data_IF_912278055782
#
_entry.id   IF_912278055782
#
_cell.length_a   1.000
_cell.length_b   1.000
_cell.length_c   1.000
_cell.angle_alpha   90.00
_cell.angle_beta   90.00
_cell.angle_gamma   90.00
#
_symmetry.space_group_name_H-M   'P 1'
#
loop_
_entity.id
_entity.type
_entity.pdbx_description
1 polymer ?
#
# COMPACT_ATOMS: atom_id res chain seq x y z
N UNK A 1 -47.59 -56.75 23.42
CA UNK A 1 -48.10 -55.06 23.09
C UNK A 1 -47.27 -54.07 23.59
N UNK A 2 -46.92 -53.72 23.09
CA UNK A 2 -46.98 -52.82 21.46
C UNK A 2 -45.50 -52.21 20.48
N UNK A 3 -44.55 -52.70 19.70
CA UNK A 3 -44.37 -52.81 18.46
C UNK A 3 -43.47 -52.06 18.57
N UNK A 4 -42.42 -52.75 17.82
CA UNK A 4 -40.89 -51.66 16.87
C UNK A 4 -41.66 -50.81 15.97
N UNK A 5 -40.82 -49.40 15.48
CA UNK A 5 -41.28 -49.22 13.99
C UNK A 5 -39.84 -48.95 13.66
N UNK A 6 -39.74 -49.49 12.40
CA UNK A 6 -38.93 -49.58 10.90
C UNK A 6 -38.33 -47.79 10.48
N UNK A 7 -37.05 -48.37 9.84
CA UNK A 7 -35.86 -48.39 8.65
C UNK A 7 -36.64 -47.28 8.17
N UNK A 8 -35.50 -46.84 7.36
CA UNK A 8 -35.39 -46.73 6.05
C UNK A 8 -33.91 -45.63 6.11
N UNK A 9 -33.17 -46.04 5.03
CA UNK A 9 -31.91 -45.89 4.47
C UNK A 9 -32.50 -44.98 3.29
N UNK A 10 -30.84 -43.90 3.03
CA UNK A 10 -30.45 -43.54 1.74
C UNK A 10 -29.76 -42.30 1.86
N UNK A 11 -28.47 -42.15 1.62
CA UNK A 11 -27.09 -41.95 0.30
C UNK A 11 -27.60 -40.77 0.14
N UNK A 12 -26.20 -40.32 -0.30
CA UNK A 12 -25.18 -39.70 -0.57
C UNK A 12 -26.52 -39.23 -2.10
N UNK A 13 -25.40 -37.39 -1.89
CA UNK A 13 -25.53 -36.81 -3.80
C UNK A 13 -24.55 -35.74 -3.73
N UNK A 14 -23.65 -36.04 -4.32
CA UNK A 14 -22.53 -35.02 -4.54
C UNK A 14 -23.14 -33.98 -5.28
N UNK A 15 -22.72 -32.54 -5.34
CA UNK A 15 -22.87 -31.47 -6.32
C UNK A 15 -21.69 -31.22 -7.23
N UNK A 16 -22.02 -30.85 -8.51
CA UNK A 16 -20.74 -30.38 -8.92
C UNK A 16 -20.06 -28.84 -9.72
N UNK A 17 -18.59 -28.89 -9.33
CA UNK A 17 -18.18 -27.65 -9.60
C UNK A 17 -18.40 -26.90 -10.69
N UNK A 18 -18.75 -25.73 -10.80
CA UNK A 18 -18.48 -24.55 -12.24
C UNK A 18 -18.53 -23.07 -11.31
N UNK A 19 -17.69 -22.14 -11.22
CA UNK A 19 -16.97 -21.65 -11.88
C UNK A 19 -17.42 -20.21 -12.26
N UNK A 20 -16.66 -19.00 -12.35
CA UNK A 20 -16.79 -17.67 -12.51
C UNK A 20 -17.55 -16.74 -11.97
N UNK A 21 -16.33 -15.70 -11.53
CA UNK A 21 -16.50 -14.36 -11.80
C UNK A 21 -17.13 -13.30 -10.58
N UNK A 22 -16.22 -12.45 -9.94
CA UNK A 22 -16.35 -11.41 -9.77
C UNK A 22 -17.53 -10.10 -9.78
N UNK A 23 -17.82 -10.03 -8.43
CA UNK A 23 -18.53 -8.54 -8.73
C UNK A 23 -17.73 -7.68 -7.53
N UNK A 24 -16.75 -6.91 -8.18
CA UNK A 24 -16.99 -5.39 -8.79
C UNK A 24 -17.98 -4.57 -7.51
N UNK A 25 -16.78 -3.75 -7.23
CA UNK A 25 -16.77 -2.71 -6.19
C UNK A 25 -18.10 -1.66 -7.01
N UNK A 26 -19.09 -0.79 -5.72
CA UNK A 26 -20.03 0.19 -6.80
C UNK A 26 -18.85 1.47 -6.91
N UNK A 27 -18.71 1.60 -8.84
CA UNK A 27 -18.22 3.10 -8.58
C UNK A 27 -19.38 3.75 -8.48
N UNK A 28 -19.11 5.12 -8.12
CA UNK A 28 -19.45 6.53 -8.24
C UNK A 28 -18.48 7.23 -7.92
N UNK A 29 -18.07 8.15 -9.00
CA UNK A 29 -18.19 8.92 -9.84
C UNK A 29 -17.36 10.31 -10.50
N UNK A 30 -17.48 10.62 -11.48
CA UNK A 30 -16.61 11.68 -12.12
C UNK A 30 -15.43 12.00 -11.61
N UNK A 31 -14.22 12.34 -12.82
CA UNK A 31 -14.33 13.35 -13.74
C UNK A 31 -13.47 12.55 -14.80
N UNK A 32 -13.93 11.89 -15.71
CA UNK A 32 -13.20 11.90 -17.18
C UNK A 32 -12.65 12.56 -17.69
N UNK A 33 -11.19 12.29 -17.83
CA UNK A 33 -10.50 13.20 -18.99
C UNK A 33 -9.92 12.51 -19.41
N UNK A 34 -10.17 12.37 -20.75
CA UNK A 34 -9.73 11.60 -21.97
C UNK A 34 -8.74 12.12 -22.30
N UNK A 35 -7.39 10.74 -22.38
CA UNK A 35 -6.30 11.06 -23.66
C UNK A 35 -6.48 10.03 -24.15
N UNK A 36 -7.41 9.41 -25.13
CA UNK A 36 -7.33 8.42 -26.06
C UNK A 36 -5.92 8.97 -27.13
N UNK A 37 -4.50 8.16 -27.07
CA UNK A 37 -3.76 8.41 -28.34
C UNK A 37 -3.25 6.64 -28.09
N UNK A 38 -4.35 5.95 -29.71
CA UNK A 38 -4.25 4.35 -29.78
C UNK A 38 -2.94 5.21 -30.64
N UNK A 39 -1.76 4.44 -30.18
CA UNK A 39 -1.03 4.09 -31.64
C UNK A 39 -0.43 2.28 -31.57
N UNK A 40 -0.09 1.90 -33.47
CA UNK A 40 -0.30 0.24 -32.60
C UNK A 40 1.15 0.23 -32.64
N UNK A 41 1.61 -1.00 -32.07
CA UNK A 41 2.92 -1.92 -32.43
C UNK A 41 3.39 -1.72 -34.24
N UNK A 42 4.60 -1.54 -33.69
CA UNK A 42 6.01 -1.98 -34.57
C UNK A 42 7.04 -2.19 -34.00
N UNK A 43 7.98 -3.93 -34.27
CA UNK A 43 8.69 -4.17 -33.76
C UNK A 43 9.79 -3.65 -34.44
N UNK A 44 11.01 -3.11 -33.97
CA UNK A 44 11.46 -3.05 -34.51
C UNK A 44 12.90 -3.28 -33.62
N UNK A 45 14.15 -4.08 -33.62
CA UNK A 45 14.93 -4.27 -32.49
C UNK A 45 16.48 -2.91 -32.95
N UNK A 46 16.32 -2.62 -31.50
CA UNK A 46 17.57 -1.46 -31.18
C UNK A 46 17.16 -1.03 -29.45
N UNK A 47 18.49 -1.07 -28.90
CA UNK A 47 18.52 -0.76 -27.60
C UNK A 47 17.90 0.14 -27.35
N UNK A 48 16.57 0.32 -26.61
CA UNK A 48 16.37 1.68 -25.95
C UNK A 48 16.68 1.61 -24.57
N UNK A 49 17.80 2.15 -23.95
CA UNK A 49 17.25 2.48 -22.86
C UNK A 49 15.44 2.70 -22.14
N UNK A 50 14.65 2.33 -21.52
CA UNK A 50 13.71 3.31 -21.10
C UNK A 50 14.11 3.90 -19.66
N UNK A 51 14.83 4.77 -20.05
CA UNK A 51 14.83 6.12 -19.06
C UNK A 51 13.32 6.53 -19.39
N UNK A 52 12.61 6.29 -18.41
CA UNK A 52 11.82 6.65 -17.97
C UNK A 52 11.85 8.31 -17.69
N UNK A 53 11.16 9.05 -18.16
CA UNK A 53 11.74 10.58 -17.94
C UNK A 53 11.65 11.16 -16.24
N UNK A 54 12.73 11.44 -16.31
CA UNK A 54 12.90 12.41 -14.97
C UNK A 54 12.13 12.77 -14.57
N UNK A 55 10.64 12.75 -14.67
CA UNK A 55 9.77 13.94 -13.75
C UNK A 55 10.77 14.38 -12.33
N UNK A 56 11.08 15.60 -12.67
CA UNK A 56 11.70 16.04 -11.49
C UNK A 56 10.82 16.62 -10.11
N UNK A 57 10.41 15.43 -9.68
CA UNK A 57 9.22 15.68 -8.65
C UNK A 57 9.44 17.05 -7.84
N UNK A 58 10.77 17.80 -7.84
CA UNK A 58 10.73 18.88 -6.75
C UNK A 58 11.27 18.51 -5.66
N UNK A 59 11.78 17.49 -5.32
CA UNK A 59 11.64 16.85 -4.00
C UNK A 59 13.17 16.90 -3.90
N UNK A 60 13.92 17.13 -2.54
CA UNK A 60 14.95 16.95 -2.12
C UNK A 60 15.67 15.69 -2.73
N UNK A 61 16.90 15.70 -3.26
CA UNK A 61 17.84 14.42 -3.99
C UNK A 61 18.18 13.91 -2.94
N UNK A 62 17.93 14.02 -1.63
CA UNK A 62 18.64 13.52 -0.54
C UNK A 62 17.76 11.88 -0.11
N UNK A 63 16.85 11.49 -0.60
CA UNK A 63 16.20 10.30 -0.89
C UNK A 63 17.59 9.15 -0.52
N UNK A 64 17.51 8.14 0.64
CA UNK A 64 17.94 6.72 -0.05
C UNK A 64 16.71 5.68 -0.50
N UNK A 65 17.26 5.19 -1.76
CA UNK A 65 16.70 3.78 -2.23
C UNK A 65 16.84 3.08 -1.46
N UNK A 66 15.80 2.16 -1.16
CA UNK A 66 16.16 0.65 0.01
C UNK A 66 15.44 -0.29 -0.34
N UNK A 67 15.70 -0.98 -0.43
CA UNK A 67 15.02 -2.49 -0.35
C UNK A 67 14.56 -3.29 0.32
N UNK A 68 12.87 -3.59 0.94
CA UNK A 68 12.91 -4.20 2.30
C UNK A 68 12.26 -5.59 2.05
N UNK A 69 12.55 -5.95 2.66
CA UNK A 69 12.29 -7.89 2.71
C UNK A 69 10.85 -7.93 4.13
N UNK A 70 9.73 -8.31 3.39
CA UNK A 70 8.54 -8.85 4.39
C UNK A 70 7.44 -9.28 3.90
N UNK A 71 6.87 -10.42 4.77
CA UNK A 71 6.03 -11.20 4.12
C UNK A 71 4.66 -10.26 4.08
N UNK A 72 4.25 -9.71 3.82
CA UNK A 72 3.19 -8.87 3.93
C UNK A 72 2.97 -7.45 3.29
N UNK A 73 2.16 -6.94 2.50
CA UNK A 73 2.39 -5.12 2.00
C UNK A 73 1.67 -4.83 3.19
N UNK A 74 1.81 -5.16 4.45
CA UNK A 74 0.60 -4.25 5.42
C UNK A 74 1.60 -3.25 6.10
N UNK A 75 0.99 -1.68 6.04
CA UNK A 75 1.58 -0.68 6.49
C UNK A 75 2.24 -1.02 7.82
N UNK A 76 1.46 -1.66 8.84
CA UNK A 76 2.63 -1.80 10.35
C UNK A 76 3.89 -2.59 10.06
N UNK A 77 3.92 -3.65 8.97
CA UNK A 77 5.36 -4.61 8.63
C UNK A 77 6.42 -3.54 7.66
N UNK A 78 5.60 -2.99 6.41
CA UNK A 78 6.67 -1.93 5.71
C UNK A 78 7.28 -1.31 6.61
N UNK A 79 6.04 -0.69 7.85
CA UNK A 79 6.81 0.39 8.30
C UNK A 79 7.75 0.12 9.36
N UNK A 80 7.53 -0.84 10.00
CA UNK A 80 8.54 -1.49 11.38
C UNK A 80 10.21 -2.35 10.58
N UNK A 81 9.91 -2.14 9.04
CA UNK A 81 11.13 -3.04 8.86
C UNK A 81 12.06 -1.33 7.65
N UNK A 82 11.01 -0.26 7.65
CA UNK A 82 11.75 0.77 6.93
C UNK A 82 12.44 2.00 8.14
N UNK A 83 11.90 2.24 8.95
CA UNK A 83 11.76 2.97 10.06
C UNK A 83 13.16 2.89 11.43
N UNK A 84 13.05 1.37 11.61
CA UNK A 84 13.54 0.51 12.21
C UNK A 84 13.61 0.74 13.77
N UNK A 85 11.81 1.36 13.30
CA UNK A 85 11.31 1.12 14.86
C UNK A 85 10.61 0.19 15.74
N UNK A 86 10.14 -0.32 16.68
CA UNK A 86 9.94 -2.11 16.91
C UNK A 86 8.43 -1.72 16.26
N UNK A 87 7.44 -3.25 16.75
CA UNK A 87 6.36 -3.19 15.92
C UNK A 87 5.79 -2.89 17.35
N UNK A 88 5.43 -2.77 18.93
CA UNK A 88 4.60 -1.76 19.23
C UNK A 88 4.95 -0.23 19.18
N UNK A 89 5.67 0.43 18.80
CA UNK A 89 6.12 1.90 18.25
C UNK A 89 4.99 2.41 17.24
N UNK A 90 5.79 1.20 16.06
CA UNK A 90 4.93 1.16 14.69
C UNK A 90 3.45 1.13 15.08
N UNK A 91 2.81 0.05 15.95
CA UNK A 91 1.73 0.64 15.88
C UNK A 91 0.71 1.87 16.58
N UNK A 92 1.59 2.18 18.05
CA UNK A 92 1.27 3.39 18.49
C UNK A 92 0.97 4.37 17.69
N UNK A 93 2.13 4.31 16.42
CA UNK A 93 1.97 5.73 15.69
C UNK A 93 0.82 5.60 14.68
N UNK A 94 0.65 4.62 14.04
CA UNK A 94 -0.61 3.99 13.42
C UNK A 94 -2.08 4.66 14.19
N UNK A 95 -2.34 3.99 15.21
CA UNK A 95 -3.34 4.07 16.22
C UNK A 95 -3.43 5.65 16.82
N UNK A 96 -2.47 6.41 16.70
CA UNK A 96 -2.59 8.03 17.22
C UNK A 96 -2.87 8.86 16.65
N UNK A 97 -2.30 8.72 14.86
CA UNK A 97 -2.85 9.40 13.70
C UNK A 97 -1.94 9.90 13.04
N UNK A 98 -0.46 9.70 13.68
CA UNK A 98 1.08 9.82 13.12
C UNK A 98 1.28 9.25 12.03
N UNK A 99 0.22 8.52 10.91
CA UNK A 99 0.98 7.83 9.96
C UNK A 99 -0.03 8.57 8.97
N UNK A 100 0.10 8.83 7.81
CA UNK A 100 -1.11 9.31 6.86
C UNK A 100 -0.22 8.65 5.57
N UNK A 101 -1.07 8.38 4.52
CA UNK A 101 -0.53 7.51 3.31
C UNK A 101 -1.47 8.45 2.35
N UNK A 102 -1.13 9.05 1.01
CA UNK A 102 -1.17 9.78 -0.01
C UNK A 102 -2.05 10.99 0.79
N UNK A 103 -1.53 12.02 1.94
CA UNK A 103 -2.33 12.99 2.54
C UNK A 103 -3.36 12.53 3.29
N UNK A 104 -3.85 11.03 3.43
CA UNK A 104 -5.02 11.02 4.32
C UNK A 104 -4.51 10.16 5.49
N UNK A 105 -4.89 10.62 6.81
CA UNK A 105 -4.29 9.70 8.29
C UNK A 105 -5.07 8.44 8.22
N UNK A 106 -4.04 7.63 8.30
CA UNK A 106 -4.78 6.24 8.38
C UNK A 106 -4.83 5.47 9.87
N UNK A 107 -5.31 5.18 10.27
CA UNK A 107 -5.25 4.14 11.59
C UNK A 107 -5.44 2.82 11.70
N UNK A 108 -5.74 2.07 10.61
CA UNK A 108 -5.95 0.40 10.00
C UNK A 108 -4.48 0.42 9.71
N UNK A 109 -4.20 -0.99 11.09
CA UNK A 109 -2.41 -1.30 10.87
C UNK A 109 -2.80 -1.55 9.64
N UNK A 110 -3.47 -2.82 9.24
CA UNK A 110 -3.73 -3.82 7.87
C UNK A 110 -3.91 -3.28 6.72
N UNK A 111 -3.42 -1.90 6.37
CA UNK A 111 -3.69 -1.32 5.23
C UNK A 111 -2.62 -1.76 4.40
N UNK A 112 -3.29 -2.51 3.12
CA UNK A 112 -2.18 -2.63 1.94
C UNK A 112 -1.65 -1.47 0.91
N UNK A 113 -0.44 -1.93 1.08
CA UNK A 113 0.29 -0.58 0.60
C UNK A 113 0.07 -0.97 -1.03
N UNK A 114 0.04 -0.06 -1.55
CA UNK A 114 0.45 -0.06 -3.05
C UNK A 114 1.67 0.52 -4.02
N UNK A 115 2.11 0.10 -5.57
CA UNK A 115 2.95 1.07 -5.86
C UNK A 115 2.62 2.23 -6.41
N UNK A 116 3.60 3.46 -5.80
CA UNK A 116 3.13 5.08 -5.62
C UNK A 116 2.27 5.23 -4.67
N UNK A 117 2.08 4.44 -3.28
CA UNK A 117 1.87 5.26 -2.12
C UNK A 117 3.01 5.86 -1.36
N UNK A 118 2.76 7.35 -0.95
CA UNK A 118 3.46 8.05 -0.23
C UNK A 118 2.80 8.48 1.31
N UNK A 119 3.91 7.52 1.75
CA UNK A 119 3.65 7.15 3.45
C UNK A 119 4.30 8.23 4.47
N UNK A 120 4.11 9.03 5.06
CA UNK A 120 4.64 9.91 5.75
C UNK A 120 4.36 9.83 7.21
N UNK A 121 5.32 9.71 8.45
CA UNK A 121 5.02 9.23 9.42
C UNK A 121 6.10 10.91 10.23
N UNK A 122 4.74 10.84 11.33
CA UNK A 122 4.94 12.40 11.49
C UNK A 122 5.97 11.89 13.26
N UNK A 123 7.50 12.73 13.12
CA UNK A 123 8.29 12.99 14.16
C UNK A 123 8.13 13.93 15.46
N UNK A 124 8.30 15.41 14.73
CA UNK A 124 7.62 16.51 15.37
C UNK A 124 7.85 17.65 14.74
N UNK A 125 6.98 18.85 15.35
CA UNK A 125 6.80 19.44 15.03
C UNK A 125 8.07 20.51 14.36
N UNK A 126 7.76 21.82 13.57
CA UNK A 126 8.88 22.63 12.94
C UNK A 126 9.13 23.67 13.95
N UNK A 127 10.53 23.81 14.61
CA UNK A 127 10.94 24.54 15.63
C UNK A 127 10.26 26.13 15.38
N UNK A 128 10.48 26.43 14.07
CA UNK A 128 9.91 27.85 14.01
C UNK A 128 8.66 28.02 13.18
N UNK A 129 8.06 27.28 13.07
CA UNK A 129 6.95 27.29 11.78
C UNK A 129 6.28 25.45 12.97
N UNK A 130 5.10 26.07 13.76
CA UNK A 130 4.04 25.09 14.16
C UNK A 130 3.33 24.46 13.46
N UNK A 131 3.04 25.11 12.13
CA UNK A 131 2.46 25.07 10.98
C UNK A 131 2.97 23.99 10.12
N UNK A 132 4.52 23.80 10.09
CA UNK A 132 5.44 22.51 9.87
C UNK A 132 5.97 20.87 10.31
N UNK A 133 5.86 20.25 9.62
CA UNK A 133 6.38 19.17 10.94
C UNK A 133 7.71 18.37 10.20
N UNK A 134 8.52 17.63 10.88
CA UNK A 134 9.40 17.29 10.19
C UNK A 134 9.01 15.66 10.26
N UNK A 135 8.89 15.16 9.24
CA UNK A 135 8.59 13.73 8.88
C UNK A 135 9.42 12.80 8.36
N UNK A 136 9.22 11.38 8.42
CA UNK A 136 9.77 10.55 7.73
C UNK A 136 8.84 10.17 6.13
N UNK A 137 9.31 10.16 5.44
CA UNK A 137 8.54 9.94 4.23
C UNK A 137 8.94 8.72 3.83
N UNK A 138 8.34 8.34 2.98
CA UNK A 138 8.77 6.76 2.01
C UNK A 138 7.46 7.27 0.59
N UNK A 139 8.28 6.52 -0.05
CA UNK A 139 7.33 6.62 -1.39
C UNK A 139 7.88 5.03 -2.03
N UNK A 140 6.69 4.27 -2.08
CA UNK A 140 6.62 2.96 -2.81
C UNK A 140 7.09 2.73 -4.14
N UNK A 141 8.03 2.54 -4.69
CA UNK A 141 8.26 2.49 -5.92
C UNK A 141 7.78 1.38 -6.77
N UNK A 142 8.03 -0.18 -6.35
CA UNK A 142 7.05 -1.27 -6.46
C UNK A 142 7.67 -2.75 -5.79
N UNK A 143 6.84 -3.44 -5.67
CA UNK A 143 7.01 -4.63 -4.99
C UNK A 143 7.72 -6.01 -6.32
N UNK A 144 8.47 -7.00 -5.63
CA UNK A 144 8.91 -8.02 -6.16
C UNK A 144 7.89 -9.42 -5.10
N UNK A 145 7.09 -10.07 -5.50
CA UNK A 145 6.43 -11.39 -4.91
C UNK A 145 7.99 -12.72 -4.61
N UNK A 146 8.19 -12.57 -3.80
CA UNK A 146 8.89 -14.14 -3.54
C UNK A 146 8.36 -15.26 -3.18
N UNK A 147 8.83 -16.59 -2.94
CA UNK A 147 8.42 -17.84 -2.22
C UNK A 147 8.40 -17.32 -0.35
N UNK A 148 9.45 -16.23 0.01
CA UNK A 148 9.27 -15.80 1.12
C UNK A 148 8.70 -14.65 1.85
N UNK A 149 7.58 -14.44 0.69
CA UNK A 149 6.88 -12.96 0.79
C UNK A 149 7.15 -11.44 -0.14
N UNK A 150 7.67 -10.64 -0.20
CA UNK A 150 7.64 -9.69 -0.62
C UNK A 150 8.53 -9.19 -0.51
N UNK A 151 9.53 -8.32 -1.74
CA UNK A 151 10.83 -7.22 -1.63
C UNK A 151 10.01 -5.86 -2.47
N UNK A 152 10.24 -4.86 -1.33
CA UNK A 152 9.52 -3.95 -1.64
C UNK A 152 10.67 -2.99 -2.13
N UNK A 153 10.50 -2.16 -2.96
CA UNK A 153 11.50 -0.74 -3.38
C UNK A 153 10.75 0.18 -2.49
N UNK A 154 11.54 0.93 -1.96
CA UNK A 154 11.28 2.22 -1.39
C UNK A 154 11.72 3.50 -1.93
N UNK A 155 11.86 4.99 -1.90
CA UNK A 155 12.92 5.73 -1.54
C UNK A 155 12.02 6.71 0.01
N UNK A 156 13.79 6.81 0.72
CA UNK A 156 13.13 7.04 1.92
C UNK A 156 13.70 8.04 2.18
N UNK A 157 12.47 9.09 2.92
CA UNK A 157 13.55 10.84 3.36
C UNK A 157 13.14 10.77 4.48
N UNK A 158 14.50 11.53 5.56
CA UNK A 158 14.17 11.50 6.75
C UNK A 158 14.33 12.77 6.88
N UNK A 159 13.57 13.02 7.94
CA UNK A 159 13.40 14.99 8.56
C UNK A 159 12.74 15.78 7.37
N UNK A 160 12.06 15.06 6.79
CA UNK A 160 11.19 15.65 5.33
C UNK A 160 9.99 16.79 6.22
N UNK A 161 10.61 17.96 5.64
CA UNK A 161 9.65 18.99 6.20
C UNK A 161 7.99 18.71 5.34
N UNK A 162 6.92 19.20 6.16
CA UNK A 162 5.14 19.01 5.45
C UNK A 162 4.87 19.56 6.32
N UNK A 163 3.42 19.90 6.04
CA UNK A 163 2.02 20.31 6.61
C UNK A 163 2.33 19.58 7.69
N UNK A 164 2.14 20.40 9.12
CA UNK A 164 1.46 19.93 10.29
C UNK A 164 0.15 19.19 10.73
N UNK A 165 0.06 18.43 9.89
CA UNK A 165 -1.77 17.68 10.31
C UNK A 165 -2.11 17.18 11.61
N UNK A 166 -1.17 17.31 12.79
CA UNK A 166 -1.30 17.15 14.21
C UNK A 166 -1.17 18.74 14.63
N UNK A 167 -1.14 19.78 14.52
CA UNK A 167 -1.34 20.95 14.68
C UNK A 167 -3.00 21.33 15.37
N UNK A 168 -3.43 20.74 13.92
CA UNK A 168 -5.02 21.04 13.81
C UNK A 168 -6.02 20.28 14.88
N UNK A 169 -5.77 19.46 14.80
CA UNK A 169 -6.02 18.00 15.87
C UNK A 169 -6.28 17.76 17.53
#
# INVERSE_FOLDING_TARGET
MITVVHSTRMTILTLPMTSRLTNLFPRRSGVLRVYAHRFLATFDDGENQNVMPNLDDGLPKDYKLREVKCGSRRLDTVLNRSIKQSSSQVEKLILSGKVRVNEEEIRKKAYNVEPRDVIEVWNEPYVENSQLALTDRLEILDYTVTPNGYHISIRAWKKFLTDNWKASS
#
